data_IF_057499921687
#
_entry.id   IF_057499921687
#
_cell.length_a   1.000
_cell.length_b   1.000
_cell.length_c   1.000
_cell.angle_alpha   90.00
_cell.angle_beta   90.00
_cell.angle_gamma   90.00
#
_symmetry.space_group_name_H-M   'P 1'
#
loop_
_entity.id
_entity.type
_entity.pdbx_description
1 polymer ?
#
# COMPACT_ATOMS: atom_id res chain seq x y z
N UNK A 1 -8.10 8.01 7.99
CA UNK A 1 -8.08 7.75 6.41
C UNK A 1 -9.85 6.70 6.42
N UNK A 2 -9.93 7.23 5.13
CA UNK A 2 -11.18 6.06 4.66
C UNK A 2 -10.14 5.23 3.48
N UNK A 3 -10.83 3.78 3.23
CA UNK A 3 -10.25 2.80 2.35
C UNK A 3 -9.80 3.20 1.06
N UNK A 4 -10.64 4.32 0.29
CA UNK A 4 -9.59 4.56 -0.85
C UNK A 4 -8.97 5.64 -0.81
N UNK A 5 -8.66 6.56 0.44
CA UNK A 5 -7.63 7.23 0.63
C UNK A 5 -6.03 6.51 1.26
N UNK A 6 -6.49 5.72 1.70
CA UNK A 6 -5.33 4.77 2.12
C UNK A 6 -4.72 3.77 0.69
N UNK A 7 -5.96 3.79 -0.10
CA UNK A 7 -4.98 2.84 -1.23
C UNK A 7 -4.25 4.11 -2.54
N UNK A 8 -5.15 5.00 -2.43
CA UNK A 8 -4.61 5.98 -2.86
C UNK A 8 -3.15 6.39 -2.30
N UNK A 9 -2.32 6.34 -1.58
CA UNK A 9 -1.60 6.56 -0.51
C UNK A 9 -0.59 6.09 -1.00
N UNK A 10 -1.04 4.20 -1.14
CA UNK A 10 -0.51 3.35 -1.31
C UNK A 10 0.74 3.25 -2.93
N UNK A 11 -0.71 3.59 -3.92
CA UNK A 11 0.06 4.19 -5.67
C UNK A 11 0.49 5.36 -5.22
N UNK A 12 0.38 6.56 -4.74
CA UNK A 12 1.44 7.66 -4.93
C UNK A 12 2.95 7.18 -4.12
N UNK A 13 2.72 6.15 -3.08
CA UNK A 13 4.51 5.59 -2.48
C UNK A 13 4.94 4.79 -4.04
N UNK A 14 4.09 4.05 -4.05
CA UNK A 14 4.64 3.20 -5.09
C UNK A 14 5.16 3.90 -6.56
N UNK A 15 4.84 4.84 -6.92
CA UNK A 15 4.59 5.76 -8.14
C UNK A 15 6.53 6.68 -7.99
N UNK A 16 6.53 7.11 -6.21
CA UNK A 16 7.61 7.98 -5.84
C UNK A 16 8.95 6.99 -5.39
N UNK A 17 8.81 5.75 -5.25
CA UNK A 17 9.78 4.65 -5.35
C UNK A 17 10.29 4.78 -6.52
N UNK A 18 9.61 4.27 -7.48
CA UNK A 18 9.63 3.88 -8.72
C UNK A 18 10.72 5.42 -9.83
N UNK A 19 10.08 6.54 -10.00
CA UNK A 19 11.11 7.85 -10.26
C UNK A 19 11.81 8.06 -9.54
N UNK A 20 11.98 7.74 -8.07
CA UNK A 20 13.32 8.09 -7.26
C UNK A 20 14.18 6.82 -7.95
N UNK A 21 14.09 5.31 -8.20
CA UNK A 21 14.86 4.39 -8.99
C UNK A 21 15.45 4.96 -10.06
N UNK A 22 14.00 5.18 -10.82
CA UNK A 22 14.99 5.87 -12.10
C UNK A 22 16.07 7.27 -12.19
N UNK A 23 15.96 7.73 -11.34
CA UNK A 23 16.67 8.84 -10.95
C UNK A 23 17.87 8.67 -10.07
N UNK A 24 17.96 7.56 -10.06
CA UNK A 24 19.28 6.84 -9.03
C UNK A 24 19.36 7.14 -7.79
N UNK A 25 17.93 7.50 -7.49
CA UNK A 25 18.07 7.39 -5.29
C UNK A 25 17.08 6.55 -5.40
N UNK A 26 17.77 5.97 -3.50
CA UNK A 26 16.86 4.47 -2.85
C UNK A 26 16.38 5.17 -2.13
N UNK A 27 15.12 4.69 -1.96
CA UNK A 27 14.31 5.24 -0.83
C UNK A 27 13.95 4.02 0.03
N UNK A 28 14.90 3.93 1.07
CA UNK A 28 15.15 2.56 2.26
C UNK A 28 13.51 2.66 2.91
N UNK A 29 12.86 3.44 3.15
CA UNK A 29 12.12 3.97 4.14
C UNK A 29 10.68 4.53 3.78
N UNK A 30 9.35 4.55 4.27
CA UNK A 30 8.38 4.89 3.94
C UNK A 30 7.41 4.77 4.59
N UNK A 31 6.33 5.91 4.92
CA UNK A 31 5.60 5.80 6.30
C UNK A 31 4.36 6.53 5.43
N UNK A 32 3.25 5.04 5.80
CA UNK A 32 1.90 5.52 5.43
C UNK A 32 1.06 5.88 6.93
N UNK A 33 0.53 6.58 7.20
CA UNK A 33 -1.10 6.32 8.15
C UNK A 33 -0.51 5.35 9.34
N UNK A 34 0.87 5.87 9.88
CA UNK A 34 1.59 5.24 10.73
C UNK A 34 2.21 3.62 10.73
N UNK A 35 2.06 3.47 9.36
CA UNK A 35 2.68 2.06 9.09
C UNK A 35 3.83 2.20 8.41
N UNK A 36 5.11 1.76 9.35
CA UNK A 36 6.64 2.25 8.65
C UNK A 36 6.47 1.03 7.56
N UNK A 37 7.35 1.35 6.99
CA UNK A 37 7.91 -0.02 5.98
C UNK A 37 9.33 0.30 5.66
N UNK A 38 10.13 -0.41 5.59
CA UNK A 38 11.81 -0.31 5.52
C UNK A 38 12.16 -1.38 4.72
N UNK A 39 12.85 -1.23 3.55
CA UNK A 39 13.16 -2.32 3.10
C UNK A 39 14.44 -2.50 2.36
N UNK A 40 15.97 -2.78 2.26
CA UNK A 40 16.73 -2.71 1.99
C UNK A 40 16.62 -2.40 0.41
N UNK A 41 15.55 -2.89 -0.43
CA UNK A 41 15.31 -2.75 -1.64
C UNK A 41 14.04 -1.97 -1.89
N UNK A 42 14.32 -0.91 -3.03
CA UNK A 42 12.92 -0.36 -3.73
C UNK A 42 12.25 -1.12 -3.89
N UNK A 43 12.16 -2.32 -5.09
CA UNK A 43 11.54 -3.05 -5.28
C UNK A 43 10.56 -3.92 -4.03
N UNK A 44 11.56 -4.19 -3.12
CA UNK A 44 11.34 -5.32 -2.20
C UNK A 44 9.85 -4.34 -1.03
N UNK A 45 9.99 -3.17 -0.98
CA UNK A 45 9.14 -1.85 -0.89
C UNK A 45 7.86 -1.68 -1.81
N UNK A 46 8.31 -1.83 -2.83
CA UNK A 46 7.16 -1.43 -3.87
C UNK A 46 6.13 -2.48 -3.57
N UNK A 47 6.74 -4.38 -3.89
CA UNK A 47 5.87 -5.80 -3.50
C UNK A 47 5.66 -5.72 -2.23
N UNK A 48 5.62 -5.11 -1.03
CA UNK A 48 4.54 -4.83 0.37
C UNK A 48 3.93 -4.04 0.39
N UNK A 49 3.95 -3.04 -0.69
CA UNK A 49 2.98 -2.25 -0.70
C UNK A 49 2.12 -2.38 -1.56
N UNK A 50 2.00 -3.13 -2.31
CA UNK A 50 1.38 -3.99 -3.19
C UNK A 50 0.00 -5.15 -2.34
N UNK A 51 1.22 -5.65 -1.43
CA UNK A 51 0.41 -6.99 -0.82
C UNK A 51 -0.39 -6.05 0.39
N UNK A 52 0.04 -5.24 0.68
CA UNK A 52 -0.64 -4.14 1.84
C UNK A 52 -2.19 -4.00 0.58
N UNK A 53 -1.85 -2.94 -0.24
CA UNK A 53 -3.39 -2.77 -1.11
C UNK A 53 -3.93 -3.96 -0.83
N UNK A 54 -3.69 -5.48 -1.87
CA UNK A 54 -4.30 -6.30 -1.86
C UNK A 54 -5.10 -6.61 -0.32
N UNK A 55 -4.24 -6.42 0.81
CA UNK A 55 -4.47 -7.19 1.73
C UNK A 55 -6.33 -6.16 2.52
N UNK A 56 -6.10 -4.96 2.34
CA UNK A 56 -7.07 -3.96 2.35
C UNK A 56 -8.26 -4.32 1.41
N UNK A 57 -8.22 -4.38 0.25
CA UNK A 57 -8.89 -4.19 -0.66
C UNK A 57 -9.65 -5.88 -0.38
N UNK A 58 -9.34 -6.90 -0.06
CA UNK A 58 -9.62 -8.06 -0.05
C UNK A 58 -10.61 -8.12 1.44
N UNK A 59 -10.14 -7.12 2.50
CA UNK A 59 -10.71 -7.39 3.65
C UNK A 59 -12.03 -6.17 3.88
N UNK A 60 -11.78 -5.18 2.56
CA UNK A 60 -13.31 -4.65 2.43
C UNK A 60 -14.41 -5.56 1.84
N UNK A 61 -13.72 -6.32 1.00
CA UNK A 61 -14.81 -7.39 0.06
C UNK A 61 -15.62 -8.41 1.36
N UNK A 62 -14.90 -8.57 2.05
CA UNK A 62 -14.84 -9.61 3.15
C UNK A 62 -15.86 -8.83 3.93
N UNK A 63 -15.77 -7.73 4.23
CA UNK A 63 -16.66 -6.82 5.03
C UNK A 63 -18.30 -6.74 4.73
N UNK A 64 -18.19 -6.55 3.69
CA UNK A 64 -19.54 -6.48 2.37
C UNK A 64 -20.12 -7.82 2.15
N UNK A 65 -19.24 -8.84 2.87
CA UNK A 65 -20.41 -10.06 2.16
C UNK A 65 -20.64 -10.57 3.20
N UNK A 66 -20.15 -10.65 4.58
CA UNK A 66 -20.73 -10.52 5.84
C UNK A 66 -22.32 -9.90 5.97
N UNK A 67 -21.99 -8.38 5.69
CA UNK A 67 -23.41 -7.24 6.03
C UNK A 67 -24.11 -7.92 4.99
N UNK A 68 -23.64 -9.02 3.64
CA UNK A 68 -25.11 -9.40 2.67
C UNK A 68 -26.08 -10.63 3.49
N UNK A 69 -25.04 -11.54 4.06
CA UNK A 69 -25.50 -12.78 4.42
C UNK A 69 -26.66 -12.24 6.06
N UNK A 70 -26.05 -11.43 6.31
CA UNK A 70 -27.10 -10.69 7.69
C UNK A 70 -28.02 -9.93 7.28
N UNK A 71 -28.46 -10.04 6.26
CA UNK A 71 -29.56 -8.74 5.77
C UNK A 71 -31.14 -10.02 5.03
#
# INVERSE_FOLDING_TARGET
>A
MTLAEKIQAIEEAEAEILTNLKNGSEISKYSIDGISIEKRSPIEMIKELKALKASLIASANQSQTIQLILK
#
